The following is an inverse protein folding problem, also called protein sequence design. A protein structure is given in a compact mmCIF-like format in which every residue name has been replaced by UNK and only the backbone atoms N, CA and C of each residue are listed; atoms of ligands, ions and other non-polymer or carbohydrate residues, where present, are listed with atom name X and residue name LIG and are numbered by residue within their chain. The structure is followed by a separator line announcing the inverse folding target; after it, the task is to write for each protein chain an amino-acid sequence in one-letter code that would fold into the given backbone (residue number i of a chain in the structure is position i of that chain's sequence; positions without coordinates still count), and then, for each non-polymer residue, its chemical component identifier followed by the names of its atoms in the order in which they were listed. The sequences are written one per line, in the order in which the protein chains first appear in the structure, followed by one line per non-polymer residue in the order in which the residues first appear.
data_IF_032016626118
#
_entry.id   IF_032016626118
#
_cell.length_a   1.000
_cell.length_b   1.000
_cell.length_c   1.000
_cell.angle_alpha   90.00
_cell.angle_beta   90.00
_cell.angle_gamma   90.00
#
_symmetry.space_group_name_H-M   'P 1'
#
loop_
_entity.id
_entity.type
_entity.pdbx_description
1 polymer ?
#
# COMPACT_ATOMS: atom_id res chain seq x y z
N UNK A 1 19.50 3.83 0.35
CA UNK A 1 19.55 2.28 0.43
C UNK A 1 18.67 1.91 1.56
N UNK A 2 17.93 2.21 1.61
CA UNK A 2 17.13 1.92 3.07
C UNK A 2 16.41 0.35 3.20
N UNK A 3 16.06 0.24 1.82
CA UNK A 3 15.49 -1.35 1.00
C UNK A 3 16.00 -2.15 0.79
N UNK A 4 16.75 -1.53 -0.45
CA UNK A 4 18.01 -3.16 0.15
C UNK A 4 18.49 -3.39 1.41
N UNK A 5 18.70 -2.30 2.46
CA UNK A 5 19.34 -2.48 3.55
C UNK A 5 18.06 -3.34 4.20
N UNK A 6 16.67 -3.61 4.77
CA UNK A 6 15.49 -4.50 5.09
C UNK A 6 15.84 -5.17 4.39
N UNK A 7 15.75 -5.91 2.77
CA UNK A 7 16.12 -7.08 2.29
C UNK A 7 17.11 -7.45 2.84
N UNK A 8 18.60 -7.15 3.06
CA UNK A 8 19.20 -8.02 3.53
C UNK A 8 19.36 -8.53 5.06
N UNK A 9 18.62 -7.52 5.83
CA UNK A 9 18.44 -7.32 7.41
C UNK A 9 17.24 -8.62 6.92
N UNK A 10 16.22 -8.65 6.09
CA UNK A 10 15.20 -9.96 6.48
C UNK A 10 14.17 -9.54 6.95
N UNK A 11 14.19 -7.64 6.70
CA UNK A 11 13.14 -6.64 7.71
C UNK A 11 11.63 -6.94 7.10
N UNK A 12 10.40 -7.14 7.59
CA UNK A 12 9.45 -7.15 6.59
C UNK A 12 9.07 -5.40 6.32
N UNK A 13 8.70 -4.73 5.10
CA UNK A 13 8.97 -3.60 4.65
C UNK A 13 7.37 -3.10 4.17
N UNK A 14 7.17 -2.05 4.35
CA UNK A 14 6.16 -1.45 3.99
C UNK A 14 6.22 0.01 3.40
N UNK A 15 6.18 -0.89 1.55
CA UNK A 15 6.50 0.79 0.71
C UNK A 15 5.08 1.28 0.63
N UNK A 16 4.47 2.32 -0.09
CA UNK A 16 3.56 2.93 -0.45
C UNK A 16 4.33 4.37 -1.72
N UNK A 17 3.30 4.49 -2.52
CA UNK A 17 3.30 5.86 -2.97
C UNK A 17 1.97 6.41 -2.95
N UNK A 18 2.27 7.93 -2.68
CA UNK A 18 1.51 9.07 -2.29
C UNK A 18 0.83 9.51 -3.09
N UNK A 19 -0.33 9.80 -2.98
CA UNK A 19 -1.13 10.93 -4.24
C UNK A 19 -1.60 9.78 -5.16
N UNK A 20 -2.17 10.58 -5.83
CA UNK A 20 -3.00 10.15 -7.37
C UNK A 20 -1.89 9.05 -7.94
N UNK A 21 -0.66 9.23 -8.19
CA UNK A 21 -0.02 8.33 -8.97
C UNK A 21 0.54 7.61 -8.47
N UNK A 22 0.45 7.51 -6.91
CA UNK A 22 1.21 6.49 -5.86
C UNK A 22 0.05 5.32 -5.97
N UNK A 23 -1.59 5.51 -5.90
CA UNK A 23 -2.26 4.51 -5.90
C UNK A 23 -1.52 2.64 -6.58
N UNK A 24 -1.14 3.05 -7.47
CA UNK A 24 -1.19 1.53 -7.85
C UNK A 24 -0.09 0.67 -7.31
N UNK A 25 0.43 1.31 -7.11
CA UNK A 25 1.55 0.56 -5.62
C UNK A 25 0.39 0.16 -4.02
N UNK A 26 -0.53 0.77 -4.15
CA UNK A 26 -1.42 0.15 -3.34
C UNK A 26 -2.15 -1.24 -3.66
N UNK A 27 -2.81 -0.82 -4.62
CA UNK A 27 -3.38 -2.11 -5.96
C UNK A 27 -2.77 -3.49 -6.06
N UNK A 28 -1.31 -2.97 -5.70
CA UNK A 28 -0.24 -4.25 -6.50
C UNK A 28 0.30 -4.93 -4.78
N UNK A 29 0.29 -3.83 -3.78
CA UNK A 29 0.76 -4.71 -2.64
C UNK A 29 0.57 -5.73 -2.55
N UNK A 30 -0.42 -6.51 -2.20
CA UNK A 30 0.05 -8.42 -2.37
C UNK A 30 0.60 -8.98 -2.62
N UNK A 31 0.82 -8.43 -3.80
CA UNK A 31 1.77 -9.11 -5.09
C UNK A 31 3.01 -8.78 -5.15
N UNK A 32 3.25 -7.61 -4.86
CA UNK A 32 4.58 -6.73 -4.46
C UNK A 32 5.53 -7.07 -3.26
N UNK A 33 5.30 -7.83 -2.25
CA UNK A 33 5.67 -8.54 -1.06
C UNK A 33 5.51 -7.49 0.70
N UNK A 34 4.15 -6.44 0.21
CA UNK A 34 4.44 -5.40 0.75
C UNK A 34 3.37 -6.15 2.38
N UNK A 35 4.28 -5.88 3.41
CA UNK A 35 3.64 -6.47 4.79
C UNK A 35 2.35 -5.95 5.18
N UNK A 36 1.83 -4.70 4.93
CA UNK A 36 0.62 -4.29 5.53
C UNK A 36 0.48 -3.12 4.28
N UNK A 37 -0.90 -2.76 4.35
CA UNK A 37 -1.15 -1.85 3.90
C UNK A 37 -2.18 -0.63 4.52
N UNK A 38 -2.55 0.66 4.56
CA UNK A 38 -3.39 1.59 5.25
C UNK A 38 -4.22 2.06 4.14
N UNK A 39 -5.73 1.43 4.28
CA UNK A 39 -6.53 1.96 3.64
C UNK A 39 -7.83 2.58 5.11
N UNK A 40 -8.34 3.46 4.75
CA UNK A 40 -9.29 4.00 5.45
C UNK A 40 -10.89 3.58 4.89
N UNK A 41 -11.92 3.35 6.08
CA UNK A 41 -13.31 2.71 5.95
C UNK A 41 -14.05 3.78 4.87
N UNK A 42 -14.00 5.33 5.38
CA UNK A 42 -14.55 6.05 4.17
C UNK A 42 -13.83 7.11 3.69
N UNK A 43 -13.76 7.74 2.58
CA UNK A 43 -12.84 8.57 1.63
C UNK A 43 -12.29 9.74 2.49
N UNK A 44 -13.41 10.03 3.50
CA UNK A 44 -13.14 11.17 4.40
C UNK A 44 -12.27 11.39 5.29
N UNK A 45 -12.14 9.54 6.07
CA UNK A 45 -10.97 9.09 6.92
C UNK A 45 -9.41 8.84 6.35
N UNK A 46 -9.39 9.54 4.90
CA UNK A 46 -7.85 9.58 4.79
C UNK A 46 -6.87 10.42 5.13
N UNK A 47 -6.49 9.72 5.69
CA UNK A 47 -4.89 10.52 6.61
C UNK A 47 -4.23 10.82 5.86
N UNK A 48 -3.49 10.59 4.57
CA UNK A 48 -2.87 10.78 3.28
C UNK A 48 -2.86 10.28 2.34
N UNK A 49 -2.65 11.67 1.54
CA UNK A 49 -2.82 11.53 -0.17
C UNK A 49 -2.88 10.13 -1.00
N UNK A 50 -3.38 9.66 -1.74
CA UNK A 50 -3.88 8.82 -2.31
C UNK A 50 -4.09 7.49 -1.87
N UNK A 51 -4.73 7.65 -0.75
CA UNK A 51 -5.62 6.34 -0.01
C UNK A 51 -6.85 6.12 -0.67
N UNK A 52 -6.60 4.15 -0.83
CA UNK A 52 -7.97 3.94 -1.09
C UNK A 52 -8.68 3.31 -0.23
N UNK A 53 -10.43 3.17 -0.15
CA UNK A 53 -11.12 2.98 0.89
C UNK A 53 -10.48 1.06 1.08
N UNK A 54 -10.86 0.65 2.17
CA UNK A 54 -10.87 -0.96 2.12
C UNK A 54 -11.59 -1.60 1.28
N UNK A 55 -12.99 -1.25 1.15
CA UNK A 55 -13.73 -1.81 0.02
C UNK A 55 -13.33 -1.68 -1.79
N UNK A 56 -12.66 -0.19 -1.81
CA UNK A 56 -11.84 -0.24 -3.63
C UNK A 56 -10.72 -1.29 -3.49
N UNK A 57 -9.97 -1.28 -2.16
CA UNK A 57 -9.18 -2.30 -2.86
C UNK A 57 -8.67 -3.33 -3.09
N UNK A 58 -10.56 -4.27 -1.91
CA UNK A 58 -11.02 -5.78 -1.98
C UNK A 58 -11.30 -5.94 -3.56
N UNK A 59 -11.92 -4.96 -4.52
CA UNK A 59 -12.36 -4.98 -6.00
C UNK A 59 -11.35 -5.27 -6.60
N UNK A 60 -9.53 -4.66 -6.55
CA UNK A 60 -8.73 -5.20 -7.17
C UNK A 60 -7.93 -6.43 -6.64
N UNK A 61 -8.19 -6.73 -5.11
CA UNK A 61 -7.33 -8.04 -4.69
C UNK A 61 -8.59 -9.28 -5.21
N UNK A 62 -9.53 -9.17 -5.36
CA UNK A 62 -10.22 -10.40 -5.29
C UNK A 62 -10.88 -10.69 -6.40
N UNK A 63 -9.49 -10.82 -7.39
CA UNK A 63 -9.05 -11.14 -9.00
C UNK A 63 -7.88 -12.42 -9.15
#
# INVERSE_FOLDING_TARGET
KLIIKAEADNQPIITLGMGEKGKITRILAPQAGNYLYYAPLNKEDATAPGQMTYNELQEYWNY
#
